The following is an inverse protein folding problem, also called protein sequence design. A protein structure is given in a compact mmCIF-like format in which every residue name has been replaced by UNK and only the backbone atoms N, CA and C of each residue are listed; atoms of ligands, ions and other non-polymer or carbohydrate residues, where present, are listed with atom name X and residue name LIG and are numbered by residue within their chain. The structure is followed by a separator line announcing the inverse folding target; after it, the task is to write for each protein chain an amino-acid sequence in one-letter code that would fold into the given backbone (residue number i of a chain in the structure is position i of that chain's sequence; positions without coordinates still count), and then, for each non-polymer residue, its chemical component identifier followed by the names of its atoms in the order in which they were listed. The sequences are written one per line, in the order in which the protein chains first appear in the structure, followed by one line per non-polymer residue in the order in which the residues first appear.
data_IF_165753579600
#
_entry.id   IF_165753579600
#
_cell.length_a   1.000
_cell.length_b   1.000
_cell.length_c   1.000
_cell.angle_alpha   90.00
_cell.angle_beta   90.00
_cell.angle_gamma   90.00
#
_symmetry.space_group_name_H-M   'P 1'
#
loop_
_entity.id
_entity.type
_entity.pdbx_description
1 polymer ?
#
# COMPACT_ATOMS: atom_id res chain seq x y z
N UNK A 1 57.49 -35.27 29.37
CA UNK A 1 58.23 -36.62 30.42
C UNK A 1 56.63 -36.69 30.72
N UNK A 2 55.50 -37.13 30.90
CA UNK A 2 54.53 -37.76 31.36
C UNK A 2 54.51 -38.00 32.64
N UNK A 3 53.56 -37.59 33.46
CA UNK A 3 53.22 -38.82 34.39
C UNK A 3 51.56 -38.70 35.06
N UNK A 4 51.07 -40.03 34.99
CA UNK A 4 49.93 -40.19 35.20
C UNK A 4 49.39 -40.24 36.63
N UNK A 5 47.81 -39.71 36.51
CA UNK A 5 47.23 -39.86 38.11
C UNK A 5 45.91 -40.26 37.46
N UNK A 6 45.48 -41.43 38.09
CA UNK A 6 44.11 -41.73 37.98
C UNK A 6 43.83 -41.81 39.99
N UNK A 7 43.36 -41.39 41.18
CA UNK A 7 41.70 -41.26 40.58
C UNK A 7 40.71 -41.66 41.71
N UNK A 8 39.98 -40.40 42.27
CA UNK A 8 39.06 -41.19 43.50
C UNK A 8 38.43 -39.89 44.11
N UNK A 9 37.33 -39.25 44.32
CA UNK A 9 36.23 -40.23 44.20
C UNK A 9 35.03 -38.69 44.04
N UNK A 10 33.88 -39.39 43.94
CA UNK A 10 32.49 -38.51 43.59
C UNK A 10 32.14 -37.62 44.68
N UNK A 11 31.58 -36.58 44.55
CA UNK A 11 30.72 -35.89 45.27
C UNK A 11 29.24 -35.46 44.33
N UNK A 12 27.91 -36.03 45.34
CA UNK A 12 26.58 -35.10 45.49
C UNK A 12 26.55 -34.34 44.15
N UNK A 13 24.77 -34.24 44.28
CA UNK A 13 23.35 -34.84 45.30
C UNK A 13 22.34 -35.06 43.64
N UNK A 14 22.10 -36.18 43.83
CA UNK A 14 20.36 -35.76 44.30
C UNK A 14 19.29 -35.30 43.90
N UNK A 15 18.89 -36.03 42.54
CA UNK A 15 17.01 -35.84 42.40
C UNK A 15 16.40 -35.88 43.13
N UNK A 16 15.53 -35.24 42.83
CA UNK A 16 13.71 -35.36 43.77
C UNK A 16 12.76 -34.84 42.73
N UNK A 17 11.71 -35.17 42.53
CA UNK A 17 10.38 -35.12 41.55
C UNK A 17 9.58 -34.59 42.34
N UNK A 18 8.38 -34.34 41.25
CA UNK A 18 6.99 -33.82 42.08
C UNK A 18 6.85 -32.39 41.94
N UNK A 19 5.62 -32.28 40.84
CA UNK A 19 4.49 -32.36 40.71
C UNK A 19 3.50 -31.51 40.20
N UNK A 20 2.49 -31.64 39.37
CA UNK A 20 1.51 -30.75 39.27
C UNK A 20 1.68 -29.48 38.49
N UNK A 21 0.18 -28.67 38.12
CA UNK A 21 -0.68 -29.15 37.09
C UNK A 21 -0.36 -28.02 35.78
N UNK A 22 0.16 -28.83 34.56
CA UNK A 22 -0.49 -28.09 33.47
C UNK A 22 -1.87 -28.75 32.99
N UNK A 23 -2.97 -27.65 33.56
CA UNK A 23 -3.94 -28.38 32.79
C UNK A 23 -4.33 -28.54 30.93
N UNK A 24 -4.38 -29.46 30.40
CA UNK A 24 -4.56 -30.01 29.22
C UNK A 24 -5.95 -29.22 29.02
N UNK A 25 -5.79 -28.57 28.14
CA UNK A 25 -7.19 -28.05 27.38
C UNK A 25 -6.95 -29.32 26.20
N UNK A 26 -7.34 -30.33 25.92
CA UNK A 26 -7.64 -30.68 24.77
C UNK A 26 -8.73 -30.33 23.93
N UNK A 27 -8.67 -29.60 22.97
CA UNK A 27 -9.53 -29.26 22.02
C UNK A 27 -9.20 -29.76 20.57
N UNK A 28 -9.94 -30.88 20.61
CA UNK A 28 -10.31 -31.73 19.47
C UNK A 28 -9.82 -31.05 17.90
N UNK A 29 -9.52 -31.55 16.89
CA UNK A 29 -9.38 -31.26 15.76
C UNK A 29 -11.22 -31.04 14.86
N UNK A 30 -11.38 -30.08 14.38
CA UNK A 30 -12.80 -29.99 13.67
C UNK A 30 -12.02 -28.59 12.68
N UNK A 31 -11.88 -29.12 11.23
CA UNK A 31 -11.89 -28.20 9.99
C UNK A 31 -13.29 -28.17 10.06
N UNK A 32 -13.51 -26.17 10.34
CA UNK A 32 -14.57 -25.97 9.87
C UNK A 32 -14.77 -24.24 9.78
N UNK A 33 -13.77 -23.80 8.77
CA UNK A 33 -14.74 -22.61 7.89
C UNK A 33 -15.24 -21.24 8.86
N UNK A 34 -15.22 -20.97 10.04
CA UNK A 34 -15.79 -20.19 10.32
C UNK A 34 -14.52 -19.31 10.98
N UNK A 35 -14.18 -18.23 9.93
CA UNK A 35 -13.38 -17.31 10.16
C UNK A 35 -13.85 -16.11 11.04
N UNK A 36 -13.64 -16.45 12.78
CA UNK A 36 -14.43 -15.74 13.95
C UNK A 36 -13.46 -14.22 13.89
N UNK A 37 -14.64 -13.47 14.28
CA UNK A 37 -13.86 -11.96 14.73
C UNK A 37 -12.57 -11.35 14.78
N UNK A 38 -11.72 -12.12 15.74
CA UNK A 38 -10.43 -12.11 15.81
C UNK A 38 -9.88 -12.21 14.93
N UNK A 39 -9.72 -13.40 14.00
CA UNK A 39 -9.04 -13.28 12.59
C UNK A 39 -9.29 -12.60 11.44
N UNK A 40 -10.59 -11.63 11.70
CA UNK A 40 -10.88 -10.69 10.55
C UNK A 40 -10.36 -9.40 10.99
N UNK A 41 -10.03 -9.46 12.19
CA UNK A 41 -9.15 -8.26 12.81
C UNK A 41 -7.75 -8.69 13.06
N UNK A 42 -7.27 -9.34 12.81
CA UNK A 42 -5.84 -9.69 12.92
C UNK A 42 -5.31 -9.18 11.32
N UNK A 43 -5.99 -10.05 10.46
CA UNK A 43 -6.16 -9.54 9.07
C UNK A 43 -5.99 -8.00 8.43
N UNK A 44 -6.72 -7.62 9.10
CA UNK A 44 -7.23 -6.16 8.66
C UNK A 44 -6.16 -4.69 9.66
N UNK A 45 -5.38 -5.95 10.59
CA UNK A 45 -4.36 -4.54 11.32
C UNK A 45 -3.05 -5.14 10.51
N UNK A 46 -2.74 -6.22 9.93
CA UNK A 46 -1.93 -6.58 8.83
C UNK A 46 -1.91 -5.93 7.76
N UNK A 47 -3.04 -5.82 7.08
CA UNK A 47 -3.49 -4.63 5.87
C UNK A 47 -3.46 -3.39 6.36
N UNK A 48 -3.39 -2.89 7.46
CA UNK A 48 -3.52 -1.41 7.88
C UNK A 48 -1.79 -1.01 7.81
N UNK A 49 -1.03 -2.01 8.70
CA UNK A 49 0.09 -1.57 8.88
C UNK A 49 1.54 -1.89 7.49
N UNK A 50 0.54 -2.32 6.48
CA UNK A 50 0.86 -2.69 4.52
C UNK A 50 0.49 -1.59 3.93
N UNK A 51 -0.79 -0.77 3.77
CA UNK A 51 -1.38 -0.12 3.28
C UNK A 51 -1.99 -1.09 2.14
N UNK A 52 -0.69 -1.71 1.41
CA UNK A 52 -1.79 -2.38 -0.15
C UNK A 52 -0.43 -4.16 0.65
N UNK A 53 -0.68 -4.95 -0.54
CA UNK A 53 -0.31 -6.20 -0.71
C UNK A 53 -0.31 -6.69 -2.31
N UNK A 54 0.75 -7.56 -2.30
CA UNK A 54 -0.12 -8.55 -3.59
C UNK A 54 -1.02 -9.47 -2.93
N UNK A 55 -1.93 -9.63 -4.32
CA UNK A 55 -2.89 -10.72 -3.46
C UNK A 55 -2.40 -12.35 -3.03
N UNK A 56 -1.46 -12.62 -3.37
CA UNK A 56 -0.51 -13.92 -3.30
C UNK A 56 -0.23 -13.33 -1.77
N UNK A 57 0.63 -13.24 -1.22
CA UNK A 57 0.60 -12.28 0.02
C UNK A 57 -0.69 -12.29 1.03
N UNK A 58 -1.56 -11.79 0.69
CA UNK A 58 -2.88 -11.81 1.37
C UNK A 58 -3.24 -12.96 1.65
N UNK A 59 -3.41 -13.64 0.10
CA UNK A 59 -3.45 -15.08 0.71
C UNK A 59 -3.17 -16.22 1.71
N UNK A 60 -1.27 -15.60 1.57
CA UNK A 60 -0.46 -16.41 2.51
C UNK A 60 -0.75 -15.83 3.84
N UNK A 61 -1.24 -14.56 4.06
CA UNK A 61 -1.35 -13.88 5.32
C UNK A 61 -2.92 -14.89 5.91
N UNK A 62 -3.68 -14.46 4.82
CA UNK A 62 -5.28 -15.30 5.30
C UNK A 62 -5.14 -16.71 5.97
N UNK A 63 -3.97 -17.48 5.02
CA UNK A 63 -3.78 -19.23 5.07
C UNK A 63 -3.11 -19.26 6.50
N UNK A 64 -2.60 -18.16 6.94
CA UNK A 64 -1.60 -18.25 8.20
C UNK A 64 -2.22 -17.86 9.24
N UNK A 65 -3.37 -16.74 9.44
CA UNK A 65 -4.30 -16.76 10.79
C UNK A 65 -5.67 -17.26 10.77
N UNK A 66 -5.77 -17.82 9.35
CA UNK A 66 -7.06 -18.84 9.47
C UNK A 66 -6.48 -20.13 9.67
N UNK A 67 -5.27 -20.58 9.53
CA UNK A 67 -5.47 -22.20 9.46
C UNK A 67 -6.00 -23.05 7.88
N UNK A 68 -6.26 -21.79 7.08
CA UNK A 68 -6.54 -22.47 5.97
C UNK A 68 -5.80 -23.22 4.89
N UNK A 69 -5.93 -23.91 4.20
CA UNK A 69 -5.21 -25.19 3.37
C UNK A 69 -5.69 -24.96 2.23
N UNK A 70 -6.53 -23.99 1.57
CA UNK A 70 -7.20 -23.10 0.11
C UNK A 70 -7.50 -22.00 0.67
N UNK A 71 -7.57 -21.19 -0.37
CA UNK A 71 -8.14 -20.39 -1.18
C UNK A 71 -9.47 -19.65 -0.80
N UNK A 72 -10.24 -20.94 -1.17
CA UNK A 72 -11.99 -21.12 -1.41
C UNK A 72 -12.56 -20.01 -0.86
N UNK A 73 -12.59 -19.73 0.69
CA UNK A 73 -13.02 -19.02 1.22
C UNK A 73 -12.94 -17.87 1.44
N UNK A 74 -11.46 -17.08 0.60
CA UNK A 74 -10.99 -15.84 0.92
C UNK A 74 -11.61 -14.93 0.50
N UNK A 75 -12.46 -14.86 -0.60
CA UNK A 75 -13.39 -13.93 -0.90
C UNK A 75 -13.99 -13.71 -0.08
N UNK A 76 -14.77 -14.68 0.55
CA UNK A 76 -15.76 -14.93 1.38
C UNK A 76 -15.29 -13.94 2.38
N UNK A 77 -14.06 -14.51 3.20
CA UNK A 77 -13.52 -13.84 4.33
C UNK A 77 -13.09 -12.07 4.23
N UNK A 78 -13.25 -11.54 2.47
CA UNK A 78 -12.79 -10.48 2.35
C UNK A 78 -14.08 -9.78 2.54
N UNK A 79 -15.20 -9.80 1.86
CA UNK A 79 -16.40 -9.73 1.98
C UNK A 79 -17.03 -9.67 2.98
N UNK A 80 -17.18 -10.18 4.14
CA UNK A 80 -17.14 -10.27 5.74
C UNK A 80 -16.74 -9.13 5.75
N UNK A 81 -15.29 -8.51 6.13
CA UNK A 81 -14.65 -7.72 6.54
C UNK A 81 -15.09 -6.09 5.82
N UNK A 82 -15.59 -6.13 4.92
CA UNK A 82 -15.63 -5.04 4.09
C UNK A 82 -16.98 -4.19 4.09
N UNK A 83 -18.08 -5.80 4.62
CA UNK A 83 -19.47 -5.37 5.29
C UNK A 83 -19.40 -4.47 7.03
N UNK A 84 -17.91 -4.96 7.55
CA UNK A 84 -17.68 -4.59 8.95
C UNK A 84 -17.07 -2.60 8.59
N UNK A 85 -15.95 -2.69 7.80
CA UNK A 85 -15.33 -1.66 7.30
C UNK A 85 -16.49 -0.10 6.61
N UNK A 86 -17.75 -0.73 6.08
CA UNK A 86 -18.74 -0.27 5.40
C UNK A 86 -18.95 1.21 6.26
N UNK A 87 -19.45 1.33 7.49
CA UNK A 87 -19.74 2.42 8.40
C UNK A 87 -18.63 3.40 8.71
N UNK A 88 -17.20 3.03 8.57
CA UNK A 88 -16.52 3.96 8.50
C UNK A 88 -16.07 4.31 7.27
N UNK A 89 -16.53 4.11 5.83
CA UNK A 89 -15.93 4.62 4.26
C UNK A 89 -14.64 3.68 4.26
N UNK A 90 -14.32 2.62 4.63
CA UNK A 90 -12.89 2.05 4.37
C UNK A 90 -13.15 0.54 3.42
N UNK A 91 -12.22 0.17 3.04
CA UNK A 91 -12.71 -1.59 1.62
C UNK A 91 -11.35 -2.06 1.91
N UNK A 92 -11.54 -3.55 1.55
CA UNK A 92 -10.06 -3.47 1.14
C UNK A 92 -10.44 -3.93 -0.26
N UNK A 93 -10.11 -3.25 -1.00
CA UNK A 93 -10.45 -3.20 -2.45
C UNK A 93 -9.04 -4.03 -3.07
N UNK A 94 -9.61 -4.96 -4.25
CA UNK A 94 -8.60 -5.27 -5.00
C UNK A 94 -8.62 -4.65 -6.62
N UNK A 95 -7.56 -4.84 -7.11
CA UNK A 95 -7.38 -4.22 -8.28
C UNK A 95 -6.23 -5.23 -8.85
N UNK A 96 -6.39 -5.18 -10.08
CA UNK A 96 -4.88 -5.90 -11.21
C UNK A 96 -4.63 -4.70 -11.53
N UNK A 97 -3.22 -4.73 -11.07
CA UNK A 97 -2.24 -3.59 -11.72
C UNK A 97 -1.53 -4.23 -12.91
N UNK A 98 -1.88 -3.25 -14.06
CA UNK A 98 -1.31 -3.24 -15.26
C UNK A 98 -0.07 -3.15 -15.93
N UNK A 99 0.77 -2.89 -14.76
CA UNK A 99 2.31 -2.62 -14.96
C UNK A 99 2.45 -4.19 -14.78
N UNK A 100 2.50 -5.31 -13.98
CA UNK A 100 3.15 -6.21 -13.72
C UNK A 100 2.09 -7.67 -14.03
N UNK A 101 0.36 -7.16 -14.47
CA UNK A 101 -0.43 -8.27 -14.40
C UNK A 101 -0.94 -8.63 -13.54
N UNK A 102 -0.64 -8.73 -12.00
CA UNK A 102 -0.96 -8.94 -10.52
C UNK A 102 -1.90 -8.15 -10.00
N UNK A 103 -2.73 -8.87 -9.29
CA UNK A 103 -3.53 -8.73 -8.52
C UNK A 103 -2.70 -8.01 -7.17
N UNK A 104 -3.71 -7.13 -7.00
CA UNK A 104 -3.26 -6.30 -5.31
C UNK A 104 -4.46 -6.20 -4.43
N UNK A 105 -4.41 -6.38 -2.88
CA UNK A 105 -5.04 -6.01 -2.22
C UNK A 105 -4.66 -4.83 -1.15
N UNK A 106 -5.82 -3.82 -1.52
CA UNK A 106 -5.07 -2.57 -0.36
C UNK A 106 -6.47 -1.89 0.58
N UNK A 107 -6.02 -1.48 1.81
CA UNK A 107 -6.81 -0.82 2.31
C UNK A 107 -7.12 0.74 2.14
N UNK A 108 -8.50 1.03 1.64
CA UNK A 108 -8.71 2.05 1.01
C UNK A 108 -9.49 2.88 1.57
N UNK A 109 -9.42 3.73 1.85
CA UNK A 109 -10.61 5.13 1.79
C UNK A 109 -11.73 5.45 0.45
N UNK A 110 -13.36 5.03 0.75
CA UNK A 110 -13.91 5.23 -0.48
C UNK A 110 -14.50 7.05 -0.38
N UNK A 111 -14.62 7.21 0.97
CA UNK A 111 -14.48 8.69 0.71
C UNK A 111 -13.45 9.53 0.77
N UNK A 112 -12.85 10.55 -0.31
CA UNK A 112 -11.53 11.08 -0.50
C UNK A 112 -11.52 12.47 0.57
N UNK A 113 -12.03 12.17 1.69
CA UNK A 113 -12.54 12.82 2.90
C UNK A 113 -10.82 13.65 3.35
N UNK A 114 -11.14 14.44 4.44
CA UNK A 114 -9.95 15.66 4.80
C UNK A 114 -9.16 14.61 5.82
N UNK A 115 -9.35 13.06 6.07
CA UNK A 115 -9.17 12.05 6.88
C UNK A 115 -7.90 11.28 6.00
N UNK A 116 -7.80 11.16 5.07
CA UNK A 116 -6.88 10.75 3.68
C UNK A 116 -5.89 11.46 3.36
N UNK A 117 -6.10 13.20 3.69
CA UNK A 117 -5.53 14.05 3.53
C UNK A 117 -4.25 13.51 4.65
N UNK A 118 -4.38 12.41 5.72
CA UNK A 118 -3.53 12.83 6.68
C UNK A 118 -2.34 11.71 6.61
N UNK A 119 -1.60 11.69 5.69
CA UNK A 119 -0.53 10.99 5.07
C UNK A 119 0.63 12.05 5.96
N UNK A 120 1.07 11.21 6.83
CA UNK A 120 2.09 12.67 7.68
C UNK A 120 3.30 12.19 7.20
N UNK A 121 3.57 11.65 6.02
CA UNK A 121 4.54 11.62 4.97
C UNK A 121 4.77 12.65 4.21
N UNK A 122 3.80 13.08 3.76
CA UNK A 122 3.59 14.77 2.59
C UNK A 122 2.96 15.73 3.46
N UNK A 123 3.24 15.86 4.70
CA UNK A 123 2.85 16.98 5.80
C UNK A 123 4.05 17.90 6.33
N UNK A 124 3.93 19.00 5.79
CA UNK A 124 5.47 19.81 6.33
C UNK A 124 5.08 21.20 6.77
N UNK A 125 3.78 21.29 6.65
CA UNK A 125 2.77 22.79 7.48
C UNK A 125 2.61 22.77 8.87
N UNK A 126 3.14 23.25 9.59
CA UNK A 126 2.86 23.45 11.09
C UNK A 126 1.58 22.89 11.73
N UNK A 127 0.85 23.56 11.21
CA UNK A 127 -1.08 23.10 11.05
C UNK A 127 -1.27 21.80 11.27
N UNK A 128 -0.82 20.50 10.41
CA UNK A 128 -1.12 19.16 9.95
C UNK A 128 -1.65 19.63 8.43
N UNK A 129 -1.81 20.27 7.92
CA UNK A 129 -2.29 20.24 6.33
C UNK A 129 -1.13 19.73 5.31
N UNK A 130 -1.76 18.72 4.57
CA UNK A 130 -1.03 18.16 3.37
C UNK A 130 -0.21 19.52 2.70
N UNK A 131 1.02 19.11 2.62
CA UNK A 131 2.08 19.94 1.69
C UNK A 131 1.37 20.29 0.20
N UNK A 132 0.95 20.86 0.08
CA UNK A 132 -0.36 21.58 -1.28
C UNK A 132 0.42 21.56 -2.22
N UNK A 133 2.22 21.59 -2.47
CA UNK A 133 2.95 21.50 -3.37
C UNK A 133 3.20 20.18 -3.66
N UNK A 134 3.67 19.22 -3.08
CA UNK A 134 3.41 18.15 -2.99
C UNK A 134 2.73 17.21 -4.03
N UNK A 135 0.89 17.95 -3.32
CA UNK A 135 0.02 17.16 -3.98
C UNK A 135 -0.24 17.65 -5.44
N UNK A 136 0.08 19.31 -5.27
CA UNK A 136 0.03 19.71 -6.76
C UNK A 136 1.04 19.11 -7.83
N UNK A 137 2.37 18.66 -7.31
CA UNK A 137 3.49 18.20 -8.28
C UNK A 137 2.92 16.42 -8.33
N UNK A 138 2.16 15.65 -7.53
CA UNK A 138 1.84 14.30 -7.34
C UNK A 138 0.77 14.55 -8.60
N UNK A 139 -0.16 15.63 -8.74
CA UNK A 139 -1.28 15.57 -9.47
C UNK A 139 -0.93 15.82 -10.97
N UNK A 140 -0.18 16.96 -10.98
CA UNK A 140 0.59 17.28 -12.73
C UNK A 140 0.90 16.08 -12.99
N UNK A 141 1.59 14.81 -12.28
CA UNK A 141 2.78 13.76 -12.78
C UNK A 141 1.41 12.88 -13.18
N UNK A 142 0.56 12.97 -12.58
CA UNK A 142 -0.31 11.81 -12.91
C UNK A 142 -1.07 12.18 -14.39
N UNK A 143 -1.44 13.33 -14.20
CA UNK A 143 -2.33 14.14 -15.64
C UNK A 143 -1.74 14.18 -16.55
N UNK A 144 -0.22 14.49 -16.93
CA UNK A 144 0.90 14.04 -17.51
C UNK A 144 0.79 12.30 -18.30
N UNK A 145 0.93 11.22 -17.06
CA UNK A 145 1.00 10.11 -17.06
C UNK A 145 -0.18 9.14 -18.32
N UNK A 146 -1.73 10.03 -17.16
CA UNK A 146 -2.41 9.83 -18.20
C UNK A 146 -2.47 10.45 -19.70
N UNK A 147 -1.82 11.14 -20.22
CA UNK A 147 -2.22 11.72 -21.15
C UNK A 147 -1.25 11.19 -22.29
N UNK A 148 -0.17 10.68 -21.54
CA UNK A 148 0.83 9.53 -22.06
C UNK A 148 0.41 7.91 -22.41
N UNK A 149 -0.61 8.05 -21.73
CA UNK A 149 -1.09 6.76 -22.37
C UNK A 149 -1.36 6.50 -23.61
N UNK A 150 -1.61 5.35 -23.97
CA UNK A 150 -2.33 4.86 -25.52
C UNK A 150 -2.59 3.26 -25.64
N UNK A 151 -3.38 3.29 -26.19
CA UNK A 151 -4.05 2.25 -26.27
C UNK A 151 -3.55 0.93 -26.72
N UNK A 152 -2.52 1.44 -27.31
CA UNK A 152 -1.17 0.52 -27.98
C UNK A 152 -0.18 0.31 -26.85
N UNK A 153 0.39 1.03 -26.32
CA UNK A 153 1.21 1.00 -25.18
C UNK A 153 0.76 1.04 -23.41
N UNK A 154 -0.32 0.93 -23.46
CA UNK A 154 -0.71 0.25 -22.22
C UNK A 154 -0.47 1.89 -21.09
N UNK A 155 0.20 1.01 -19.88
CA UNK A 155 0.29 2.33 -19.13
C UNK A 155 0.80 3.50 -19.70
N UNK A 156 0.86 5.07 -19.66
CA UNK A 156 1.46 5.92 -19.89
C UNK A 156 2.60 6.22 -19.26
N UNK A 157 3.77 6.47 -19.47
CA UNK A 157 5.31 6.64 -18.87
C UNK A 157 5.77 7.89 -18.68
N UNK A 158 6.79 8.26 -17.74
CA UNK A 158 7.66 9.88 -18.30
C UNK A 158 8.93 9.14 -17.66
N UNK A 159 9.49 9.81 -18.56
CA UNK A 159 11.04 9.51 -18.45
C UNK A 159 11.20 10.51 -16.91
N UNK A 160 12.51 10.25 -16.46
CA UNK A 160 12.92 10.92 -15.32
C UNK A 160 13.15 12.69 -15.60
N UNK A 161 13.79 13.47 -16.70
CA UNK A 161 13.38 13.97 -17.28
C UNK A 161 12.28 15.19 -17.39
N UNK A 162 10.90 14.63 -18.06
CA UNK A 162 9.32 14.63 -17.93
C UNK A 162 9.06 14.79 -16.26
N UNK A 163 9.60 13.79 -15.59
CA UNK A 163 9.12 13.90 -14.42
C UNK A 163 9.30 15.10 -13.44
N UNK A 164 11.35 15.16 -13.70
CA UNK A 164 11.26 15.92 -12.95
C UNK A 164 11.23 17.58 -13.35
N UNK A 165 10.73 18.24 -14.44
CA UNK A 165 10.44 19.13 -15.38
C UNK A 165 9.21 19.37 -15.71
N UNK A 166 7.97 18.81 -15.25
CA UNK A 166 6.88 18.38 -15.25
C UNK A 166 6.39 19.82 -14.88
N UNK A 167 5.34 20.80 -16.02
CA UNK A 167 4.68 21.37 -16.43
C UNK A 167 3.12 21.09 -16.34
N UNK A 168 2.30 21.97 -15.35
CA UNK A 168 0.99 22.24 -15.65
C UNK A 168 0.56 22.44 -17.11
N UNK A 169 0.40 21.95 -18.18
CA UNK A 169 -0.28 22.13 -19.28
C UNK A 169 -1.66 22.99 -18.92
N UNK A 170 -1.64 24.12 -19.75
CA UNK A 170 -2.96 25.13 -19.76
C UNK A 170 -3.93 24.68 -20.83
N UNK A 171 -4.24 23.43 -21.35
CA UNK A 171 -4.59 22.94 -22.54
C UNK A 171 -5.14 21.23 -22.46
N UNK A 172 -6.54 21.53 -21.94
CA UNK A 172 -7.56 20.89 -23.02
C UNK A 172 -9.06 21.06 -22.98
N UNK A 173 -9.28 21.85 -21.91
CA UNK A 173 -10.27 22.67 -22.10
C UNK A 173 -10.61 24.19 -22.82
N UNK A 174 -11.12 24.13 -24.14
CA UNK A 174 -11.40 25.93 -24.44
C UNK A 174 -12.82 26.41 -24.19
N UNK A 175 -13.82 24.91 -23.05
CA UNK A 175 -14.39 25.23 -22.44
C UNK A 175 -14.78 25.27 -20.56
N UNK A 176 -12.97 25.15 -20.38
CA UNK A 176 -12.78 25.24 -18.94
C UNK A 176 -13.74 27.02 -18.24
N UNK A 177 -14.12 26.83 -17.37
CA UNK A 177 -14.94 27.56 -16.65
C UNK A 177 -13.50 28.95 -15.61
N UNK A 178 -13.79 29.89 -15.74
CA UNK A 178 -12.75 30.66 -14.86
C UNK A 178 -12.30 29.65 -13.41
N UNK A 179 -13.45 29.11 -13.05
CA UNK A 179 -12.80 28.70 -12.02
C UNK A 179 -11.92 27.35 -12.14
N UNK A 180 -12.10 26.58 -13.28
CA UNK A 180 -11.03 25.85 -13.35
C UNK A 180 -9.52 26.15 -14.14
N UNK A 181 -9.37 27.29 -14.73
CA UNK A 181 -8.54 28.01 -15.05
C UNK A 181 -7.65 28.57 -13.70
N UNK A 182 -8.63 28.77 -13.07
CA UNK A 182 -7.98 29.47 -11.60
C UNK A 182 -7.26 28.78 -11.10
N UNK A 183 -7.43 27.08 -11.19
CA UNK A 183 -7.22 26.06 -10.25
C UNK A 183 -5.98 25.76 -11.02
N UNK A 184 -6.20 25.57 -11.91
CA UNK A 184 -4.77 25.16 -12.98
C UNK A 184 -3.73 26.00 -12.78
N UNK A 185 -3.82 27.56 -13.06
CA UNK A 185 -2.89 28.22 -12.36
C UNK A 185 -2.49 28.26 -11.33
N UNK A 186 -2.96 27.70 -10.18
CA UNK A 186 -3.02 27.83 -8.40
C UNK A 186 -2.13 26.50 -8.78
N UNK A 187 -2.22 24.98 -9.62
CA UNK A 187 -1.51 24.33 -9.24
C UNK A 187 -0.24 24.42 -9.98
N UNK A 188 0.24 25.35 -10.86
CA UNK A 188 1.36 25.43 -11.77
C UNK A 188 2.07 26.23 -10.54
N UNK A 189 1.35 27.23 -9.80
CA UNK A 189 2.32 27.78 -9.23
C UNK A 189 2.80 27.09 -7.86
N UNK A 190 1.98 26.17 -7.21
CA UNK A 190 2.41 25.43 -6.49
C UNK A 190 3.75 24.18 -6.63
N UNK A 191 3.43 24.03 -7.95
CA UNK A 191 4.75 22.94 -8.26
C UNK A 191 5.70 24.02 -8.47
N UNK A 192 5.79 25.16 -9.07
CA UNK A 192 7.06 25.76 -9.09
C UNK A 192 7.96 26.15 -7.78
N UNK A 193 7.27 26.54 -6.90
CA UNK A 193 7.52 26.52 -5.33
C UNK A 193 8.49 25.13 -5.16
N UNK A 194 8.18 24.11 -5.78
CA UNK A 194 9.16 23.02 -5.53
C UNK A 194 10.73 23.03 -6.06
N UNK A 195 11.81 23.00 -5.57
CA UNK A 195 13.08 23.57 -6.10
C UNK A 195 13.46 21.72 -6.66
N UNK A 196 14.20 21.75 -7.61
CA UNK A 196 14.65 20.43 -8.09
C UNK A 196 14.86 19.06 -7.20
N UNK A 197 15.43 19.73 -6.31
CA UNK A 197 15.82 18.55 -5.33
C UNK A 197 15.02 17.93 -4.94
N UNK A 198 14.00 18.74 -4.34
CA UNK A 198 12.41 18.61 -3.44
C UNK A 198 12.04 17.54 -4.53
N UNK A 199 11.71 18.21 -5.90
CA UNK A 199 10.97 16.99 -6.83
C UNK A 199 11.72 15.64 -6.94
N UNK A 200 12.91 15.81 -6.88
CA UNK A 200 13.65 14.02 -7.03
C UNK A 200 13.39 13.50 -5.88
N UNK A 201 13.35 14.51 -4.65
CA UNK A 201 13.27 13.74 -3.46
C UNK A 201 11.61 13.24 -3.25
N UNK A 202 10.93 13.64 -3.75
CA UNK A 202 9.20 13.56 -3.67
C UNK A 202 9.49 12.47 -4.98
N UNK A 203 9.51 12.38 -5.68
CA UNK A 203 9.62 10.89 -6.74
C UNK A 203 10.05 9.69 -6.44
N UNK A 204 11.28 9.94 -5.31
CA UNK A 204 11.83 8.61 -4.71
C UNK A 204 10.98 8.14 -3.65
N UNK A 205 10.24 9.04 -2.87
CA UNK A 205 9.40 8.89 -2.11
C UNK A 205 7.70 8.37 -2.52
N UNK A 206 7.21 9.13 -3.63
CA UNK A 206 6.37 8.78 -4.53
C UNK A 206 6.31 6.88 -4.85
N UNK A 207 7.92 6.63 -5.32
CA UNK A 207 7.87 5.73 -6.03
C UNK A 207 7.98 4.41 -4.55
N UNK A 208 8.65 4.75 -3.61
CA UNK A 208 8.61 3.76 -2.27
C UNK A 208 7.19 4.11 -1.93
N UNK A 209 6.50 4.37 -1.43
CA UNK A 209 5.09 4.59 -1.41
C UNK A 209 4.21 3.75 -1.95
N UNK A 210 4.86 3.32 -3.52
CA UNK A 210 4.13 2.64 -4.68
C UNK A 210 2.41 3.51 -4.92
N UNK A 211 3.38 5.34 -5.33
CA UNK A 211 2.02 5.68 -5.87
C UNK A 211 2.88 5.88 -7.28
N UNK A 212 4.36 5.45 -7.28
CA UNK A 212 4.96 5.74 -8.95
C UNK A 212 5.38 3.90 -9.07
N UNK A 213 5.64 4.00 -10.06
CA UNK A 213 6.49 2.38 -9.98
C UNK A 213 7.52 2.71 -11.44
N UNK A 214 8.76 2.12 -11.47
CA UNK A 214 9.87 2.25 -12.63
C UNK A 214 8.70 1.20 -13.62
N UNK A 215 9.14 1.69 -14.92
CA UNK A 215 8.75 0.56 -15.74
C UNK A 215 9.63 -0.44 -16.43
N UNK A 216 9.27 -1.56 -15.91
CA UNK A 216 10.65 -2.42 -16.48
C UNK A 216 11.58 -3.00 -17.19
N UNK A 217 10.86 -2.35 -18.76
CA UNK A 217 11.46 -2.55 -19.69
C UNK A 217 12.14 -1.14 -20.31
N UNK A 218 12.07 0.08 -19.13
CA UNK A 218 12.47 1.15 -19.63
C UNK A 218 13.05 2.14 -18.28
N UNK A 219 14.75 1.76 -18.24
CA UNK A 219 15.20 2.30 -17.19
C UNK A 219 15.06 3.96 -17.19
N UNK A 220 14.87 4.34 -15.83
CA UNK A 220 14.88 5.85 -16.11
C UNK A 220 13.29 6.36 -16.23
N UNK A 221 12.39 5.47 -16.65
CA UNK A 221 11.13 6.02 -16.59
C UNK A 221 9.99 5.56 -15.77
N UNK A 222 9.18 6.25 -15.15
CA UNK A 222 7.90 6.15 -14.30
C UNK A 222 6.68 6.30 -15.08
N UNK A 223 6.13 5.48 -14.09
CA UNK A 223 4.37 5.28 -14.22
C UNK A 223 3.78 4.86 -13.31
N UNK A 224 2.65 5.36 -13.42
CA UNK A 224 1.23 4.51 -11.91
C UNK A 224 1.32 3.75 -11.46
N UNK A 225 1.56 3.59 -10.25
CA UNK A 225 2.14 2.55 -9.43
C UNK A 225 0.67 1.60 -8.88
N UNK A 226 1.30 0.96 -8.23
CA UNK A 226 0.13 -0.14 -8.04
C UNK A 226 -1.25 0.26 -7.17
N UNK A 227 -0.43 1.31 -6.01
CA UNK A 227 -1.44 1.94 -5.03
C UNK A 227 -2.43 2.94 -5.39
N UNK A 228 -2.14 3.83 -6.70
CA UNK A 228 -2.53 4.59 -7.65
C UNK A 228 -4.24 3.83 -7.94
N UNK A 229 -3.99 2.56 -8.51
CA UNK A 229 -5.47 2.09 -9.06
C UNK A 229 -5.50 1.66 -8.11
N UNK A 230 -5.57 1.57 -6.71
CA UNK A 230 -6.34 0.75 -5.73
C UNK A 230 -7.25 2.41 -5.16
N UNK A 231 -6.68 3.37 -5.20
CA UNK A 231 -6.78 4.74 -4.12
C UNK A 231 -7.40 5.58 -5.07
N UNK A 232 -6.95 5.78 -6.09
CA UNK A 232 -7.42 6.80 -7.07
C UNK A 232 -8.36 5.80 -8.39
N UNK A 233 -9.03 5.04 -8.80
CA UNK A 233 -9.45 4.10 -9.92
C UNK A 233 -10.33 4.96 -10.59
N UNK A 234 -11.50 5.85 -9.18
CA UNK A 234 -12.44 6.57 -9.72
C UNK A 234 -12.51 7.93 -10.16
N UNK A 235 -11.70 8.17 -10.09
CA UNK A 235 -10.59 9.61 -10.15
C UNK A 235 -10.03 9.36 -12.17
N UNK A 236 -8.89 7.99 -11.77
CA UNK A 236 -8.51 7.73 -13.32
C UNK A 236 -9.70 6.81 -14.21
N UNK A 237 -10.57 6.29 -13.93
CA UNK A 237 -11.86 6.48 -14.91
C UNK A 237 -12.68 7.76 -15.40
N UNK A 238 -12.12 8.93 -14.41
CA UNK A 238 -12.84 10.00 -14.99
C UNK A 238 -11.59 10.97 -15.84
N UNK A 239 -10.86 10.34 -16.01
CA UNK A 239 -9.61 11.15 -16.60
C UNK A 239 -9.46 10.21 -18.37
N UNK A 240 -10.72 9.52 -18.13
CA UNK A 240 -10.20 8.89 -19.59
C UNK A 240 -11.30 9.10 -20.82
N UNK A 241 -12.06 10.10 -20.30
CA UNK A 241 -13.41 10.76 -21.30
C UNK A 241 -12.66 11.73 -22.26
#
# INVERSE_FOLDING_TARGET
MAPKRKSTGAAAAAAAAGGDALREVGGSGRGGGDGGPTYRHCFLQAMMARQYVKETEAKDLFRRITGATHDGSYLHFLAEINQQLNFAQFELRRAKYPGDGEWYLGYVNREADEVSKRSAKYRVAKDGKPDTRVTAYFRALLDQVVAAATAEQGLGFLTSQQALYVRVGTGASTQAGEEAAAATQQQAEEVDKLSLRDREAVLAQLTTDGWLAHVADRAGCYTLGPRSFLELSQALDGLVE
#
